data_IF_221535158764
#
_entry.id   IF_221535158764
#
_cell.length_a   1.000
_cell.length_b   1.000
_cell.length_c   1.000
_cell.angle_alpha   90.00
_cell.angle_beta   90.00
_cell.angle_gamma   90.00
#
_symmetry.space_group_name_H-M   'P 1'
#
loop_
_entity.id
_entity.type
_entity.pdbx_description
1 polymer ?
#
# COMPACT_ATOMS: atom_id res chain seq x y z
N UNK A 1 4.90 19.13 -16.86
CA UNK A 1 4.06 17.58 -16.05
C UNK A 1 4.15 15.97 -16.47
N UNK A 2 5.10 15.30 -16.22
CA UNK A 2 5.16 14.35 -16.14
C UNK A 2 3.80 13.60 -15.24
N UNK A 3 2.82 12.71 -15.75
CA UNK A 3 1.53 12.04 -15.08
C UNK A 3 2.25 10.73 -15.07
N UNK A 4 2.55 10.37 -13.55
CA UNK A 4 2.99 8.53 -13.71
C UNK A 4 1.44 7.98 -13.26
N UNK A 5 1.38 7.30 -13.93
CA UNK A 5 0.38 6.00 -14.37
C UNK A 5 0.50 4.90 -13.13
N UNK A 6 -0.19 5.12 -11.81
CA UNK A 6 -0.20 3.81 -10.73
C UNK A 6 -1.32 3.31 -11.46
N UNK A 7 -1.07 1.70 -11.61
CA UNK A 7 -1.83 0.76 -12.43
C UNK A 7 -2.44 0.32 -10.72
N UNK A 8 -3.63 0.47 -10.32
CA UNK A 8 -4.04 0.40 -9.42
C UNK A 8 -4.79 -1.43 -10.01
N UNK A 9 -3.89 -1.78 -9.47
CA UNK A 9 -4.54 -3.97 -9.69
C UNK A 9 -5.48 -3.73 -7.75
N UNK A 10 -6.27 -3.42 -8.04
CA UNK A 10 -7.65 -3.49 -7.11
C UNK A 10 -8.29 -4.82 -7.06
N UNK A 11 -7.59 -6.00 -6.79
CA UNK A 11 -8.67 -7.23 -6.80
C UNK A 11 -8.01 -8.37 -5.58
N UNK A 12 -8.16 -7.18 -4.22
CA UNK A 12 -8.92 -8.53 -2.95
C UNK A 12 -9.91 -9.26 -3.18
N UNK A 13 -9.82 -10.79 -4.14
CA UNK A 13 -11.02 -11.65 -3.82
C UNK A 13 -10.34 -12.72 -3.21
N UNK A 14 -10.18 -12.59 -1.88
CA UNK A 14 -10.03 -13.82 -1.02
C UNK A 14 -11.00 -14.56 -0.71
N UNK A 15 -10.50 -15.96 -1.81
CA UNK A 15 -11.47 -16.94 -2.33
C UNK A 15 -11.21 -17.97 -1.25
N UNK A 16 -11.49 -17.90 0.15
CA UNK A 16 -11.32 -19.21 1.37
C UNK A 16 -12.60 -19.82 0.79
N UNK A 17 -12.54 -21.26 0.05
CA UNK A 17 -12.40 -22.36 0.13
C UNK A 17 -12.86 -23.35 0.69
N UNK A 18 -13.57 -22.38 2.23
CA UNK A 18 -13.64 -24.15 3.13
C UNK A 18 -14.52 -24.59 2.90
N UNK A 19 -14.06 -26.55 2.69
CA UNK A 19 -14.77 -27.48 2.08
C UNK A 19 -15.42 -27.67 2.99
N UNK A 20 -16.31 -27.86 3.22
CA UNK A 20 -17.84 -28.45 3.79
C UNK A 20 -18.03 -29.79 3.45
N UNK A 21 -17.36 -30.79 4.60
CA UNK A 21 -17.27 -32.14 4.53
C UNK A 21 -18.70 -32.91 4.72
N UNK A 22 -19.55 -33.23 3.83
CA UNK A 22 -20.66 -33.91 4.26
C UNK A 22 -20.30 -35.67 4.23
N UNK A 23 -20.57 -36.23 5.97
CA UNK A 23 -20.08 -37.24 5.87
C UNK A 23 -21.37 -38.57 4.72
N UNK A 24 -20.24 -39.71 4.12
CA UNK A 24 -20.93 -40.45 3.55
C UNK A 24 -22.16 -41.52 3.69
N UNK A 25 -22.46 -42.40 2.51
CA UNK A 25 -22.17 -44.18 3.16
C UNK A 25 -21.53 -44.46 2.04
N UNK A 26 -20.49 -45.68 2.31
CA UNK A 26 -19.65 -46.88 2.11
C UNK A 26 -20.51 -47.47 0.80
N UNK A 27 -19.17 -48.15 -0.03
CA UNK A 27 -18.94 -49.32 -0.20
C UNK A 27 -17.48 -50.32 -0.75
N UNK A 28 -16.29 -50.43 -0.35
CA UNK A 28 -15.39 -51.39 -0.21
C UNK A 28 -15.06 -51.70 -1.46
N UNK A 29 -13.89 -51.69 -1.66
CA UNK A 29 -13.02 -52.66 -2.29
C UNK A 29 -11.28 -52.26 -2.45
N UNK A 30 -10.91 -53.85 -1.94
CA UNK A 30 -9.04 -53.71 -1.52
C UNK A 30 -8.28 -53.70 -2.97
N UNK A 31 -7.04 -53.13 -2.44
CA UNK A 31 -5.49 -53.90 -2.27
C UNK A 31 -4.43 -52.39 -2.86
N UNK A 32 -3.86 -52.37 -1.80
CA UNK A 32 -2.06 -52.30 -2.01
C UNK A 32 -1.61 -51.14 -2.75
N UNK A 33 -1.17 -50.45 -1.98
CA UNK A 33 0.67 -50.18 -1.91
C UNK A 33 0.40 -48.90 -0.88
N UNK A 34 1.25 -49.03 0.23
CA UNK A 34 1.79 -48.23 1.31
C UNK A 34 3.28 -47.33 0.56
N UNK A 35 2.77 -45.61 0.56
CA UNK A 35 3.50 -44.88 0.88
C UNK A 35 3.39 -43.82 1.60
N UNK A 36 3.20 -44.05 2.60
CA UNK A 36 3.19 -42.57 4.33
C UNK A 36 4.18 -41.91 3.64
N UNK A 37 3.81 -40.94 3.24
CA UNK A 37 3.65 -39.63 3.25
C UNK A 37 2.96 -38.81 3.77
N UNK A 38 3.03 -38.80 5.04
CA UNK A 38 2.17 -37.64 6.24
C UNK A 38 1.90 -36.41 5.84
N UNK A 39 0.89 -35.86 4.97
CA UNK A 39 0.28 -34.82 4.54
C UNK A 39 0.01 -33.93 6.16
N UNK A 40 1.10 -33.33 7.06
CA UNK A 40 0.50 -32.75 8.31
C UNK A 40 -0.20 -31.78 7.65
N UNK A 41 -1.48 -31.19 8.08
CA UNK A 41 -2.15 -30.07 8.14
C UNK A 41 -1.23 -28.82 8.39
N UNK A 42 -1.21 -28.37 7.24
CA UNK A 42 -0.34 -26.83 7.74
C UNK A 42 -0.96 -25.97 8.34
N UNK A 43 0.16 -25.97 9.69
CA UNK A 43 -0.09 -25.05 10.68
C UNK A 43 0.07 -23.82 10.07
N UNK A 44 -0.56 -22.59 10.09
CA UNK A 44 0.00 -21.23 9.93
C UNK A 44 1.31 -21.11 10.18
N UNK A 45 2.38 -20.75 8.93
CA UNK A 45 3.58 -20.30 8.97
C UNK A 45 3.79 -19.15 10.13
N UNK A 46 4.59 -19.37 11.06
CA UNK A 46 4.52 -17.95 12.12
C UNK A 46 5.36 -16.80 11.05
N UNK A 47 5.96 -16.91 10.62
CA UNK A 47 6.93 -15.63 9.27
C UNK A 47 5.58 -15.15 8.99
N UNK A 48 4.73 -15.35 8.26
CA UNK A 48 3.56 -15.71 7.42
C UNK A 48 2.57 -14.52 8.24
N UNK A 49 2.34 -14.95 9.27
CA UNK A 49 1.27 -14.45 10.68
C UNK A 49 1.97 -13.04 10.74
N UNK A 50 3.20 -13.01 11.17
CA UNK A 50 3.80 -11.73 11.80
C UNK A 50 3.50 -10.43 10.37
N UNK A 51 4.13 -11.11 9.18
CA UNK A 51 3.40 -10.00 7.82
C UNK A 51 2.20 -10.13 7.80
N UNK A 52 1.31 -10.82 7.93
CA UNK A 52 -0.16 -10.62 7.19
C UNK A 52 -0.74 -10.00 8.69
N UNK A 53 -0.23 -9.77 9.78
CA UNK A 53 -0.95 -8.80 11.07
C UNK A 53 -0.08 -7.55 10.64
N UNK A 54 1.19 -7.04 10.24
CA UNK A 54 1.53 -5.99 9.63
C UNK A 54 0.86 -5.30 9.06
N UNK A 55 0.84 -6.25 7.66
CA UNK A 55 -0.33 -5.54 6.76
C UNK A 55 -1.25 -5.32 7.14
N UNK A 56 -2.33 -6.24 7.85
CA UNK A 56 -3.72 -5.50 8.05
C UNK A 56 -3.50 -4.30 9.21
N UNK A 57 -2.51 -3.98 9.81
CA UNK A 57 -2.27 -2.99 10.43
C UNK A 57 -2.13 -1.35 9.88
N UNK A 58 -1.56 -1.50 8.53
CA UNK A 58 -1.55 -0.66 7.95
C UNK A 58 -2.83 -0.45 7.00
N UNK A 59 -3.40 -1.50 6.33
CA UNK A 59 -4.28 -0.96 6.02
C UNK A 59 -5.74 -0.82 6.80
N UNK A 60 -5.88 -1.23 8.34
CA UNK A 60 -6.80 -0.96 9.28
C UNK A 60 -6.39 0.64 9.71
N UNK A 61 -5.50 0.90 9.66
CA UNK A 61 -4.93 2.53 9.69
C UNK A 61 -5.36 3.50 8.80
N UNK A 62 -5.33 2.83 7.80
CA UNK A 62 -5.51 3.94 6.62
C UNK A 62 -6.74 4.00 6.51
N UNK A 63 -7.67 2.69 6.78
CA UNK A 63 -8.97 3.12 6.56
C UNK A 63 -9.80 3.59 7.50
N UNK A 64 -9.58 3.83 9.15
CA UNK A 64 -9.77 4.39 10.38
C UNK A 64 -9.48 5.67 9.34
N UNK A 65 -8.40 6.44 9.01
CA UNK A 65 -8.30 7.68 8.69
C UNK A 65 -9.29 8.39 7.37
N UNK A 66 -9.66 7.42 6.41
CA UNK A 66 -10.17 7.92 5.30
C UNK A 66 -12.03 7.69 5.91
N UNK A 67 -12.05 6.63 6.78
CA UNK A 67 -13.57 6.88 7.40
C UNK A 67 -13.69 8.05 8.36
N UNK A 68 -12.30 8.30 9.38
CA UNK A 68 -12.74 9.72 9.99
C UNK A 68 -13.07 11.37 8.77
N UNK A 69 -11.69 10.93 7.75
CA UNK A 69 -11.99 11.98 6.87
C UNK A 69 -13.35 12.29 6.25
N UNK A 70 -14.07 11.05 6.25
CA UNK A 70 -15.49 11.05 5.45
C UNK A 70 -16.50 11.56 5.90
N UNK A 71 -16.54 11.93 7.26
CA UNK A 71 -17.26 12.65 8.69
C UNK A 71 -16.70 13.54 8.65
N UNK A 72 -15.33 14.18 8.91
CA UNK A 72 -15.21 15.51 8.91
C UNK A 72 -15.59 16.39 7.60
N UNK A 73 -15.68 15.28 5.98
CA UNK A 73 -16.82 16.43 5.10
C UNK A 73 -18.08 16.60 5.05
N UNK A 74 -18.05 15.26 5.75
CA UNK A 74 -19.77 15.40 6.12
C UNK A 74 -20.62 16.23 7.10
N UNK A 75 -19.10 16.59 8.27
CA UNK A 75 -19.38 17.60 9.16
C UNK A 75 -19.47 19.05 8.79
N UNK A 76 -18.05 19.49 8.42
CA UNK A 76 -18.23 20.81 7.54
C UNK A 76 -18.80 21.18 6.41
N UNK A 77 -19.30 20.29 5.56
CA UNK A 77 -20.11 20.50 4.41
C UNK A 77 -19.43 21.52 3.26
N UNK A 78 -19.92 21.81 2.34
CA UNK A 78 -19.76 22.39 1.14
C UNK A 78 -19.87 23.89 0.81
N UNK A 79 -20.22 24.82 2.11
CA UNK A 79 -20.38 26.06 2.19
C UNK A 79 -18.96 26.44 2.70
N UNK A 80 -18.47 27.71 2.26
CA UNK A 80 -18.05 28.61 3.19
C UNK A 80 -17.95 28.91 4.54
N UNK A 81 -19.46 29.32 4.81
CA UNK A 81 -20.10 29.15 6.29
C UNK A 81 -19.66 28.09 6.88
N UNK A 82 -19.76 27.08 6.43
CA UNK A 82 -20.02 25.93 6.83
C UNK A 82 -17.98 25.54 7.74
N UNK A 83 -17.43 25.56 6.36
CA UNK A 83 -15.92 25.34 6.38
C UNK A 83 -15.63 26.38 8.10
N UNK A 84 -15.66 27.33 7.85
CA UNK A 84 -15.66 28.58 9.11
C UNK A 84 -16.36 27.95 10.30
N UNK A 85 -17.00 27.21 10.37
CA UNK A 85 -17.48 27.23 11.68
C UNK A 85 -17.00 25.78 12.00
N UNK A 86 -16.09 25.05 11.53
CA UNK A 86 -15.77 23.94 11.51
C UNK A 86 -14.33 23.46 11.10
N UNK A 87 -13.74 24.48 11.23
CA UNK A 87 -12.17 24.59 11.68
C UNK A 87 -11.38 23.73 12.19
N UNK A 88 -11.70 23.69 13.31
CA UNK A 88 -11.06 22.74 14.63
C UNK A 88 -11.53 21.57 13.74
N UNK A 89 -12.22 20.83 13.17
CA UNK A 89 -12.32 19.61 12.55
C UNK A 89 -11.67 19.21 11.49
N UNK A 90 -11.38 19.58 10.80
CA UNK A 90 -10.12 19.95 9.45
C UNK A 90 -8.71 19.78 10.11
N UNK A 91 -8.69 20.70 11.52
CA UNK A 91 -7.27 20.40 12.09
C UNK A 91 -7.13 19.21 12.74
N UNK A 92 -7.88 18.99 13.51
CA UNK A 92 -8.26 17.79 14.34
C UNK A 92 -8.20 16.35 13.17
N UNK A 93 -9.01 16.32 11.91
CA UNK A 93 -7.81 15.31 11.13
C UNK A 93 -6.88 15.42 10.79
N UNK A 94 -6.20 16.41 10.51
CA UNK A 94 -5.01 16.41 10.35
C UNK A 94 -3.69 16.18 11.18
N UNK A 95 -4.46 16.65 12.34
CA UNK A 95 -3.45 15.72 13.48
C UNK A 95 -3.79 14.29 13.74
N UNK A 96 -5.15 14.15 13.73
CA UNK A 96 -5.09 12.82 13.94
C UNK A 96 -4.00 12.01 13.25
N UNK A 97 -3.92 12.41 11.44
CA UNK A 97 -3.46 11.71 10.76
C UNK A 97 -2.08 11.46 11.07
N UNK A 98 -1.27 12.70 11.43
CA UNK A 98 0.03 12.53 11.90
C UNK A 98 -0.01 11.39 13.51
N UNK A 99 -0.64 11.69 13.94
CA UNK A 99 -0.15 10.83 15.17
C UNK A 99 -0.61 9.62 14.94
N UNK A 100 -1.50 8.65 14.36
CA UNK A 100 -1.61 7.86 13.66
C UNK A 100 -1.04 7.05 12.62
N UNK A 101 -0.05 8.15 11.95
CA UNK A 101 1.01 7.62 11.17
C UNK A 101 1.79 7.17 11.80
N UNK A 102 2.60 8.59 12.90
CA UNK A 102 3.88 7.81 13.84
C UNK A 102 3.49 6.67 14.51
N UNK A 103 2.45 6.54 15.17
CA UNK A 103 2.00 5.38 15.83
C UNK A 103 2.04 4.27 15.04
N UNK A 104 1.74 4.34 13.74
CA UNK A 104 1.90 2.97 12.61
C UNK A 104 3.40 2.78 12.83
N UNK A 105 4.18 3.23 11.91
CA UNK A 105 5.70 3.48 12.43
C UNK A 105 6.30 2.71 13.38
N UNK A 106 6.00 3.19 14.67
CA UNK A 106 6.40 2.44 15.56
C UNK A 106 6.01 0.81 15.32
N UNK A 107 4.59 0.94 15.09
CA UNK A 107 4.24 -0.63 15.95
C UNK A 107 4.83 -1.36 14.34
N UNK A 108 4.89 -1.02 13.14
CA UNK A 108 6.03 -1.51 12.26
C UNK A 108 7.19 -2.28 12.13
N UNK A 109 8.24 -1.30 13.64
CA UNK A 109 9.16 -1.44 13.79
C UNK A 109 9.54 -2.55 14.79
N UNK A 110 8.31 -3.10 15.73
CA UNK A 110 8.23 -4.28 16.38
C UNK A 110 7.20 -5.37 15.64
N UNK A 111 6.77 -5.16 14.83
CA UNK A 111 6.75 -5.88 13.87
C UNK A 111 7.63 -7.17 13.50
N UNK A 112 8.79 -6.22 12.92
CA UNK A 112 10.35 -6.40 11.90
C UNK A 112 10.86 -6.70 13.34
N UNK A 113 10.79 -6.72 14.81
CA UNK A 113 11.63 -7.45 15.36
C UNK A 113 11.04 -8.46 16.12
N UNK A 114 9.90 -8.28 16.11
CA UNK A 114 8.89 -10.16 16.79
C UNK A 114 9.23 -10.66 15.19
N UNK A 115 9.41 -10.74 14.16
CA UNK A 115 9.60 -10.91 12.69
C UNK A 115 10.83 -11.43 12.52
N UNK A 116 12.10 -10.89 13.31
CA UNK A 116 13.10 -11.41 12.64
C UNK A 116 13.68 -12.41 13.97
N UNK A 117 13.06 -12.39 15.20
CA UNK A 117 13.39 -13.55 16.14
C UNK A 117 12.29 -14.93 15.53
N UNK A 118 11.10 -14.97 15.11
CA UNK A 118 10.73 -15.91 14.48
C UNK A 118 11.42 -16.29 13.38
N UNK A 119 12.50 -15.47 12.48
CA UNK A 119 13.29 -16.17 11.62
C UNK A 119 14.24 -16.64 12.17
N UNK A 120 15.21 -16.65 13.22
CA UNK A 120 15.54 -17.63 14.43
C UNK A 120 15.34 -19.04 14.70
N UNK A 121 13.99 -18.65 15.27
CA UNK A 121 13.19 -19.49 16.02
C UNK A 121 13.16 -20.61 15.12
N UNK A 122 12.70 -20.23 13.62
CA UNK A 122 11.88 -21.06 12.67
C UNK A 122 12.91 -21.77 11.51
N UNK A 123 13.51 -20.83 11.07
CA UNK A 123 15.07 -20.69 9.66
C UNK A 123 15.99 -21.69 10.44
N UNK A 124 16.57 -22.70 8.91
CA UNK A 124 17.95 -23.15 9.80
C UNK A 124 19.22 -21.72 9.27
N UNK A 125 19.74 -21.37 11.25
CA UNK A 125 20.39 -20.04 10.75
C UNK A 125 21.64 -20.82 10.65
N UNK A 126 22.20 -22.40 10.13
CA UNK A 126 23.34 -22.77 9.47
C UNK A 126 23.37 -22.52 8.14
N UNK A 127 22.04 -22.36 7.05
CA UNK A 127 22.31 -21.88 5.17
C UNK A 127 22.00 -20.71 5.55
N UNK A 128 22.91 -19.84 5.41
CA UNK A 128 22.87 -18.31 4.85
C UNK A 128 22.12 -17.81 3.59
N UNK A 129 22.05 -18.83 3.38
CA UNK A 129 20.68 -18.31 2.14
C UNK A 129 19.16 -18.53 2.56
N UNK A 130 19.12 -19.69 3.30
CA UNK A 130 17.48 -19.48 4.13
C UNK A 130 17.33 -18.07 4.97
N UNK A 131 17.99 -18.19 5.62
CA UNK A 131 18.44 -16.94 6.52
C UNK A 131 17.74 -15.07 5.46
N UNK A 132 19.45 -15.30 4.77
CA UNK A 132 19.43 -13.73 4.31
C UNK A 132 17.75 -13.52 2.89
N UNK A 133 17.22 -14.94 2.90
CA UNK A 133 16.08 -15.02 1.86
C UNK A 133 14.67 -14.52 2.94
N UNK A 134 14.77 -15.30 4.44
CA UNK A 134 13.87 -14.87 5.45
C UNK A 134 14.14 -13.27 5.93
N UNK A 135 15.09 -12.89 5.80
CA UNK A 135 15.18 -11.66 6.22
C UNK A 135 15.29 -10.55 5.05
N UNK A 136 15.18 -10.55 4.09
CA UNK A 136 14.67 -10.07 2.88
C UNK A 136 13.06 -9.65 2.76
N UNK A 137 12.11 -10.95 3.15
CA UNK A 137 10.72 -11.70 2.77
C UNK A 137 9.83 -10.31 3.81
N UNK A 138 10.14 -9.72 4.87
CA UNK A 138 9.83 -8.52 5.78
C UNK A 138 10.16 -7.14 5.52
N UNK A 139 11.35 -6.96 4.74
CA UNK A 139 11.76 -5.98 4.50
C UNK A 139 10.46 -5.51 3.59
N UNK A 140 10.68 -6.59 2.22
CA UNK A 140 9.75 -6.20 1.21
C UNK A 140 8.42 -6.06 1.00
N UNK A 141 7.62 -6.93 1.82
CA UNK A 141 6.34 -6.86 2.72
C UNK A 141 5.80 -5.67 3.19
N UNK A 142 6.74 -5.03 4.20
CA UNK A 142 6.62 -3.66 4.72
C UNK A 142 6.90 -2.31 4.18
N UNK A 143 8.54 -2.38 4.09
CA UNK A 143 9.37 -0.97 3.84
C UNK A 143 8.43 -1.19 1.91
N UNK A 144 8.57 -2.13 1.21
CA UNK A 144 7.95 -1.75 -0.25
C UNK A 144 6.73 -1.83 -0.38
N UNK A 145 6.10 -2.76 -0.05
CA UNK A 145 4.52 -2.82 -0.06
C UNK A 145 3.89 -2.30 0.92
N UNK A 146 3.74 -2.57 1.80
CA UNK A 146 2.77 -1.83 2.95
C UNK A 146 2.72 -0.62 3.09
N UNK A 147 3.90 0.23 3.43
CA UNK A 147 4.06 1.49 3.33
C UNK A 147 4.04 2.32 1.72
N UNK A 148 4.12 1.36 0.65
CA UNK A 148 3.53 2.19 -0.31
C UNK A 148 2.38 2.21 -0.41
N UNK A 149 1.48 1.41 -0.41
CA UNK A 149 -0.23 1.06 -0.04
C UNK A 149 -0.31 2.59 0.80
N UNK A 150 -0.01 2.31 1.86
CA UNK A 150 -0.42 3.77 3.25
C UNK A 150 -0.29 4.73 2.25
N UNK A 151 1.16 5.34 2.19
CA UNK A 151 1.63 6.54 1.62
C UNK A 151 0.81 6.84 0.43
N UNK A 152 0.42 6.19 -1.05
CA UNK A 152 -0.45 6.54 -1.78
C UNK A 152 -1.98 6.56 -1.22
N UNK A 153 -2.47 6.11 -0.01
CA UNK A 153 -4.04 6.07 0.58
C UNK A 153 -4.24 7.63 1.02
N UNK A 154 -3.29 7.88 1.87
CA UNK A 154 -3.49 8.76 2.66
C UNK A 154 -2.51 9.68 2.58
N UNK A 155 -0.85 9.88 2.62
CA UNK A 155 -0.25 10.93 2.17
C UNK A 155 -0.54 11.43 0.52
N UNK A 156 -0.71 10.95 -0.79
CA UNK A 156 -1.17 11.03 -1.80
C UNK A 156 -2.93 11.32 -1.71
N UNK A 157 -3.65 10.58 -2.02
CA UNK A 157 -5.02 10.57 -2.33
C UNK A 157 -5.98 11.11 -0.71
N UNK A 158 -5.84 11.29 0.13
CA UNK A 158 -6.47 11.47 1.84
C UNK A 158 -6.25 13.27 1.23
N UNK A 159 -4.85 13.70 1.44
CA UNK A 159 -4.67 15.03 1.61
C UNK A 159 -4.69 15.94 0.48
N UNK A 160 -5.13 15.29 -1.09
CA UNK A 160 -4.97 15.71 -2.48
C UNK A 160 -6.90 15.88 -2.37
N UNK A 161 -7.45 14.84 -1.99
CA UNK A 161 -8.74 15.05 -1.64
C UNK A 161 -9.10 16.21 -0.53
N UNK A 162 -8.71 16.40 0.42
CA UNK A 162 -8.83 17.93 1.72
C UNK A 162 -8.27 18.70 0.40
N UNK A 163 -7.34 18.69 -0.07
CA UNK A 163 -6.88 20.39 -0.98
C UNK A 163 -8.35 20.60 -1.77
N UNK A 164 -8.68 19.46 -2.56
CA UNK A 164 -9.72 19.75 -3.74
C UNK A 164 -10.72 19.95 -2.95
N UNK A 165 -11.24 19.04 -2.06
CA UNK A 165 -12.32 19.46 -1.64
C UNK A 165 -12.97 20.95 -0.92
N UNK A 166 -11.69 21.69 0.00
CA UNK A 166 -11.84 22.73 0.85
C UNK A 166 -11.16 24.07 0.55
N UNK A 167 -9.81 23.46 -0.47
CA UNK A 167 -8.75 24.54 -1.03
C UNK A 167 -9.08 25.13 -1.90
N UNK A 168 -9.27 24.03 -3.70
CA UNK A 168 -10.18 24.45 -4.73
C UNK A 168 -11.14 24.57 -4.81
N UNK A 169 -12.16 24.09 -3.96
CA UNK A 169 -13.51 23.95 -3.80
C UNK A 169 -14.36 24.97 -3.12
N UNK A 170 -14.44 24.92 -1.89
CA UNK A 170 -15.11 25.99 -0.80
C UNK A 170 -14.90 26.96 -1.04
N UNK A 171 -13.17 27.25 -0.61
CA UNK A 171 -12.88 28.32 -0.37
C UNK A 171 -12.73 29.40 -1.28
N UNK A 172 -12.03 28.53 -2.88
CA UNK A 172 -12.05 28.95 -4.09
C UNK A 172 -13.44 29.65 -4.58
N UNK A 173 -14.17 28.64 -4.08
CA UNK A 173 -15.51 29.15 -4.66
C UNK A 173 -15.79 30.73 -4.04
N UNK A 174 -15.48 31.01 -3.19
CA UNK A 174 -16.08 31.90 -1.93
C UNK A 174 -15.34 33.19 -2.53
N UNK A 175 -14.45 33.25 -3.42
CA UNK A 175 -13.68 34.51 -3.89
C UNK A 175 -14.38 35.62 -4.46
N UNK A 176 -15.66 35.54 -5.39
CA UNK A 176 -15.91 36.40 -5.96
C UNK A 176 -17.24 36.69 -4.52
N UNK A 177 -17.35 36.30 -3.84
CA UNK A 177 -18.87 36.48 -2.57
C UNK A 177 -18.54 37.29 -1.72
N UNK A 178 -17.12 36.98 -0.81
CA UNK A 178 -16.24 37.06 -0.05
C UNK A 178 -15.42 38.44 -0.21
N UNK A 179 -15.47 39.41 0.86
CA UNK A 179 -14.60 40.39 1.15
C UNK A 179 -13.32 40.02 0.37
N UNK A 180 -12.15 40.77 -0.14
CA UNK A 180 -11.01 39.64 -0.68
C UNK A 180 -9.84 39.94 0.83
N UNK A 181 -10.00 40.74 1.74
CA UNK A 181 -8.99 40.73 2.83
C UNK A 181 -9.77 39.02 3.47
N UNK A 182 -11.24 39.21 3.79
CA UNK A 182 -11.60 37.78 4.90
C UNK A 182 -11.18 36.71 3.78
N UNK A 183 -11.11 36.92 2.36
CA UNK A 183 -11.03 35.58 2.04
C UNK A 183 -9.84 35.27 2.20
N UNK A 184 -8.75 36.30 1.73
CA UNK A 184 -7.27 35.55 1.67
C UNK A 184 -7.05 35.17 2.87
N UNK A 185 -7.07 36.01 4.11
CA UNK A 185 -6.79 35.38 5.59
C UNK A 185 -7.46 34.23 5.84
N UNK A 186 -8.25 33.40 5.40
CA UNK A 186 -8.89 32.07 5.73
C UNK A 186 -7.93 31.12 4.95
N UNK A 187 -7.83 31.80 3.28
CA UNK A 187 -7.75 30.93 1.87
C UNK A 187 -6.14 30.65 2.68
N UNK A 188 -5.01 32.14 3.02
CA UNK A 188 -3.94 31.50 3.37
C UNK A 188 -3.75 30.20 4.42
N UNK A 189 -4.55 30.84 5.98
CA UNK A 189 -4.50 29.64 7.08
C UNK A 189 -4.96 28.38 6.82
N UNK A 190 -5.72 28.14 5.30
CA UNK A 190 -6.16 26.79 5.06
C UNK A 190 -4.98 26.13 4.51
N UNK A 191 -3.98 27.27 3.47
CA UNK A 191 -2.90 26.19 3.23
C UNK A 191 -1.98 26.28 3.41
N UNK A 192 -1.58 26.76 4.74
CA UNK A 192 -0.67 26.85 5.47
C UNK A 192 -0.98 25.72 6.57
N UNK A 193 -1.98 25.29 7.04
CA UNK A 193 -2.56 24.27 7.89
C UNK A 193 -2.37 22.69 7.14
N UNK A 194 -2.69 22.71 5.74
CA UNK A 194 -2.83 21.50 5.12
C UNK A 194 -1.15 21.51 4.50
N UNK A 195 -0.54 21.94 4.24
CA UNK A 195 0.89 22.44 4.12
C UNK A 195 2.00 21.66 4.71
N UNK A 196 1.41 22.22 6.21
CA UNK A 196 2.13 21.72 7.58
C UNK A 196 1.85 20.12 7.61
N UNK A 197 0.48 20.22 7.86
CA UNK A 197 0.61 18.72 8.20
C UNK A 197 0.35 17.61 7.31
N UNK A 198 0.58 17.61 5.60
CA UNK A 198 1.06 17.23 4.68
C UNK A 198 2.89 16.74 5.19
N UNK A 199 3.44 17.62 5.36
CA UNK A 199 4.55 18.13 5.94
C UNK A 199 5.06 16.56 7.08
N UNK A 200 4.31 17.03 8.18
CA UNK A 200 4.60 16.28 9.44
C UNK A 200 3.93 15.07 8.88
N UNK A 201 2.97 14.96 8.06
CA UNK A 201 2.94 13.32 7.45
C UNK A 201 3.79 12.70 7.38
N UNK A 202 4.65 13.26 6.17
CA UNK A 202 5.48 12.83 4.86
C UNK A 202 7.04 12.61 5.85
N UNK A 203 6.97 13.55 6.84
CA UNK A 203 8.29 13.36 8.02
C UNK A 203 8.03 12.01 8.82
N UNK A 204 7.10 11.99 9.52
CA UNK A 204 6.81 10.70 10.37
C UNK A 204 6.75 9.41 9.34
N UNK A 205 6.29 9.32 7.96
CA UNK A 205 6.51 8.26 7.26
C UNK A 205 7.73 8.29 6.89
N UNK A 206 8.88 8.82 6.88
CA UNK A 206 9.73 8.81 6.51
C UNK A 206 10.71 8.63 7.72
N UNK A 207 10.27 8.57 8.47
CA UNK A 207 11.16 8.35 10.13
C UNK A 207 10.69 6.79 10.18
N UNK A 208 9.51 6.57 10.28
CA UNK A 208 8.96 4.96 10.25
C UNK A 208 10.13 4.16 8.77
N UNK A 209 10.23 4.61 8.01
CA UNK A 209 11.01 3.87 7.40
C UNK A 209 11.76 3.84 7.20
N UNK A 210 12.55 4.74 8.10
CA UNK A 210 14.10 5.17 7.95
C UNK A 210 14.33 3.66 9.41
N UNK A 211 13.64 3.88 10.19
CA UNK A 211 13.65 2.54 11.76
C UNK A 211 13.60 1.28 10.76
N UNK A 212 12.50 1.26 10.11
CA UNK A 212 12.83 -0.48 9.54
C UNK A 212 13.75 -0.76 8.32
N UNK A 213 14.11 0.15 7.33
CA UNK A 213 15.92 -0.08 7.13
C UNK A 213 16.65 -0.19 7.75
N UNK A 214 17.16 0.58 9.10
CA UNK A 214 18.28 0.95 10.07
C UNK A 214 17.94 -0.68 10.51
N UNK A 215 16.95 -1.10 11.25
CA UNK A 215 16.80 -2.50 11.67
C UNK A 215 16.95 -3.76 11.17
N UNK A 216 16.34 -3.42 9.58
CA UNK A 216 17.05 -4.62 8.91
C UNK A 216 18.67 -4.41 8.68
N UNK A 217 19.16 -3.17 8.51
CA UNK A 217 20.82 -3.25 7.74
C UNK A 217 21.13 -3.92 9.15
N UNK A 218 20.72 -3.86 10.53
CA UNK A 218 21.52 -4.11 11.67
C UNK A 218 21.43 -5.60 12.27
N UNK A 219 19.94 -6.31 11.80
CA UNK A 219 19.76 -7.71 11.56
C UNK A 219 20.32 -8.42 10.63
N UNK A 220 20.06 -7.61 9.21
CA UNK A 220 21.76 -8.34 8.24
C UNK A 220 22.95 -8.38 8.29
N UNK A 221 23.56 -7.64 9.44
CA UNK A 221 25.03 -7.64 9.89
C UNK A 221 25.18 -8.50 10.44
N UNK A 222 24.20 -8.54 11.52
CA UNK A 222 24.51 -9.43 12.80
C UNK A 222 24.28 -10.89 12.08
N UNK A 223 23.76 -11.01 11.56
CA UNK A 223 23.23 -13.15 10.91
C UNK A 223 24.37 -13.34 10.39
N UNK A 224 25.12 -12.33 9.71
CA UNK A 224 25.78 -12.72 8.77
C UNK A 224 27.37 -12.73 9.52
N UNK A 225 27.11 -12.22 10.88
CA UNK A 225 29.07 -12.22 11.78
C UNK A 225 28.29 -13.09 12.77
N UNK A 226 27.03 -14.35 12.33
CA UNK A 226 26.84 -15.48 12.99
C UNK A 226 25.89 -14.95 14.29
N UNK A 227 25.67 -13.60 14.48
CA UNK A 227 24.93 -13.11 15.94
C UNK A 227 23.93 -13.08 15.69
N UNK A 228 22.51 -14.33 16.23
CA UNK A 228 21.00 -14.47 16.06
C UNK A 228 20.76 -14.12 17.50
N UNK A 229 21.21 -13.18 18.24
CA UNK A 229 20.30 -12.76 20.20
C UNK A 229 20.34 -11.15 19.15
N UNK A 230 18.76 -11.26 18.64
CA UNK A 230 18.24 -10.16 17.86
C UNK A 230 17.61 -9.66 19.41
N UNK A 231 17.23 -10.04 20.49
CA UNK A 231 17.13 -9.22 22.03
C UNK A 231 18.22 -8.63 22.10
N UNK A 232 19.52 -9.14 22.28
CA UNK A 232 20.73 -7.99 22.35
C UNK A 232 20.71 -6.78 21.78
N UNK A 233 20.35 -7.16 20.20
CA UNK A 233 20.81 -6.48 19.11
C UNK A 233 20.14 -4.99 19.77
N UNK A 234 18.68 -5.01 19.87
CA UNK A 234 17.66 -3.85 20.13
C UNK A 234 17.42 -4.03 21.69
N UNK A 235 18.30 -3.89 22.42
CA UNK A 235 18.38 -3.66 23.85
C UNK A 235 18.77 -2.41 24.23
N UNK A 236 18.36 -1.93 24.67
CA UNK A 236 18.70 -0.35 25.07
C UNK A 236 19.71 -0.30 26.04
N UNK A 237 20.97 0.90 25.02
CA UNK A 237 22.39 0.68 25.86
C UNK A 237 22.70 1.18 26.35
N UNK A 238 22.92 0.31 27.47
CA UNK A 238 23.48 0.82 29.17
C UNK A 238 24.44 1.34 28.89
N UNK A 239 24.80 2.85 28.88
CA UNK A 239 25.61 3.39 28.69
C UNK A 239 26.10 3.48 30.54
N UNK A 240 27.13 2.70 30.77
CA UNK A 240 28.60 2.27 31.46
C UNK A 240 28.97 3.32 31.58
N UNK A 241 28.86 4.53 32.16
CA UNK A 241 29.82 5.81 32.07
C UNK A 241 31.88 5.28 32.73
N UNK A 242 31.93 4.57 31.19
CA UNK A 242 33.56 4.27 31.63
C UNK A 242 34.63 5.33 30.92
N UNK A 243 34.72 6.32 31.06
CA UNK A 243 35.55 7.69 30.26
C UNK A 243 36.75 6.46 30.32
N UNK A 244 37.36 6.59 28.66
CA UNK A 244 38.47 6.87 28.01
C UNK A 244 39.09 6.52 26.49
N UNK A 245 38.30 8.12 25.90
CA UNK A 245 39.29 8.44 25.00
C UNK A 245 39.82 7.46 23.78
N UNK A 246 39.78 7.49 22.57
CA UNK A 246 40.38 7.19 21.66
C UNK A 246 39.63 7.61 20.15
N UNK A 247 40.28 9.09 19.60
CA UNK A 247 40.10 9.40 18.36
C UNK A 247 39.89 8.60 16.91
N UNK A 248 39.08 8.64 15.94
CA UNK A 248 38.61 10.35 15.23
C UNK A 248 37.84 9.73 14.31
N UNK A 249 36.94 10.49 13.10
CA UNK A 249 37.15 11.44 12.26
C UNK A 249 36.11 12.22 11.87
N UNK A 250 35.25 13.22 11.96
CA UNK A 250 34.13 13.53 11.28
C UNK A 250 34.93 14.40 9.67
N UNK A 251 34.37 14.66 8.77
CA UNK A 251 34.63 15.04 8.13
C UNK A 251 32.94 15.47 7.29
N UNK A 252 32.35 17.31 7.50
CA UNK A 252 31.62 17.65 6.96
C UNK A 252 31.97 18.24 5.53
N UNK A 253 31.17 18.44 4.40
CA UNK A 253 30.67 19.29 3.65
C UNK A 253 29.50 19.50 2.65
N UNK A 254 29.78 20.71 3.10
CA UNK A 254 28.88 21.73 2.64
C UNK A 254 28.67 21.87 1.10
N UNK A 255 27.87 22.27 0.43
CA UNK A 255 28.08 22.83 -1.00
C UNK A 255 26.15 23.15 -1.25
N UNK A 256 26.42 24.52 -1.59
CA UNK A 256 25.06 25.33 -1.92
C UNK A 256 25.40 25.84 -3.03
N UNK A 257 24.44 25.30 -4.30
CA UNK A 257 24.31 26.03 -5.51
C UNK A 257 22.65 26.12 -6.44
N UNK A 258 22.33 27.12 -6.02
CA UNK A 258 21.42 28.15 -7.00
C UNK A 258 20.65 27.57 -8.05
N UNK A 259 19.30 28.39 -7.96
CA UNK A 259 18.15 28.46 -8.84
C UNK A 259 18.44 28.49 -10.72
N UNK A 260 18.22 27.98 -11.45
CA UNK A 260 17.43 28.59 -12.72
C UNK A 260 16.27 28.08 -13.06
N UNK A 261 15.37 28.53 -13.68
CA UNK A 261 14.40 29.41 -14.05
C UNK A 261 14.23 28.24 -15.52
N UNK A 262 13.50 27.57 -15.99
CA UNK A 262 13.34 27.85 -17.49
C UNK A 262 11.88 27.46 -17.37
N UNK A 263 11.13 27.90 -18.18
CA UNK A 263 10.08 27.81 -18.94
C UNK A 263 9.82 26.50 -20.18
N UNK A 264 8.82 25.11 -20.89
CA UNK A 264 8.82 25.03 -21.81
C UNK A 264 6.93 24.99 -22.13
N UNK A 265 6.25 25.54 -23.00
CA UNK A 265 5.08 25.59 -23.93
C UNK A 265 5.67 24.24 -24.43
N UNK A 266 4.50 23.77 -25.08
CA UNK A 266 3.93 22.72 -26.14
C UNK A 266 2.85 22.04 -26.46
N UNK A 267 1.67 22.53 -26.33
CA UNK A 267 1.26 22.17 -28.05
C UNK A 267 0.12 20.91 -27.61
N UNK A 268 -1.47 21.65 -27.75
CA UNK A 268 -2.61 20.62 -27.74
C UNK A 268 -2.46 19.79 -29.45
N UNK A 269 -2.47 19.26 -29.94
CA UNK A 269 -3.36 18.17 -30.68
C UNK A 269 -3.56 16.94 -29.95
N UNK A 270 -5.20 16.82 -30.60
CA UNK A 270 -6.05 15.42 -30.46
C UNK A 270 -5.34 14.44 -30.70
N UNK A 271 -4.87 13.87 -29.56
CA UNK A 271 -4.07 12.21 -29.46
C UNK A 271 -5.53 11.17 -29.73
N UNK A 272 -5.43 10.92 -30.43
CA UNK A 272 -6.14 8.97 -30.68
C UNK A 272 -5.29 8.11 -29.39
N UNK A 273 -6.14 7.42 -28.66
CA UNK A 273 -5.40 6.03 -28.19
C UNK A 273 -4.77 5.45 -28.96
N UNK A 274 -3.45 5.29 -28.26
CA UNK A 274 -2.51 4.04 -29.16
C UNK A 274 -3.09 2.58 -29.22
N UNK A 275 -2.68 2.48 -30.35
CA UNK A 275 -3.47 0.98 -30.50
C UNK A 275 -2.69 -0.16 -29.63
N UNK A 276 -1.51 0.13 -29.15
CA UNK A 276 -0.94 -0.93 -28.44
C UNK A 276 -1.16 -0.56 -26.81
N UNK A 277 -1.91 0.29 -26.88
CA UNK A 277 -2.18 0.70 -25.51
C UNK A 277 -3.74 0.25 -25.15
N UNK A 278 -4.13 0.49 -26.05
CA UNK A 278 -5.42 0.46 -26.54
C UNK A 278 -5.64 -1.99 -26.53
N UNK A 279 -5.21 -2.32 -26.96
CA UNK A 279 -4.89 -3.62 -27.07
C UNK A 279 -4.60 -4.30 -25.35
N UNK A 280 -3.78 -3.61 -24.56
CA UNK A 280 -3.24 -3.87 -23.44
C UNK A 280 -4.33 -3.77 -22.86
N UNK A 281 -4.98 -2.30 -22.81
CA UNK A 281 -6.37 -2.31 -21.87
C UNK A 281 -7.87 -3.24 -21.87
N UNK A 282 -7.68 -3.08 -23.51
CA UNK A 282 -8.44 -4.37 -24.23
C UNK A 282 -8.66 -5.95 -23.32
N UNK A 283 -7.31 -6.24 -23.32
CA UNK A 283 -7.15 -7.50 -22.87
C UNK A 283 -7.65 -7.83 -21.40
N UNK A 284 -6.90 -6.42 -20.40
CA UNK A 284 -6.88 -5.82 -19.42
C UNK A 284 -8.42 -6.41 -19.26
N UNK A 285 -9.55 -5.83 -19.83
CA UNK A 285 -11.43 -5.36 -19.76
C UNK A 285 -11.21 -7.22 -19.59
N UNK A 286 -11.10 -7.84 -20.76
CA UNK A 286 -11.30 -9.42 -20.89
C UNK A 286 -11.03 -10.26 -19.76
N UNK A 287 -10.25 -10.10 -19.33
CA UNK A 287 -9.88 -11.14 -18.26
C UNK A 287 -10.78 -10.87 -17.04
N UNK A 288 -11.18 -9.78 -16.68
CA UNK A 288 -12.54 -9.62 -15.92
C UNK A 288 -13.93 -9.67 -15.97
N UNK A 289 -14.25 -9.57 -17.85
CA UNK A 289 -14.94 -10.73 -18.57
C UNK A 289 -14.88 -12.00 -17.81
N UNK A 290 -13.81 -12.66 -18.14
CA UNK A 290 -13.75 -14.25 -17.89
C UNK A 290 -13.83 -14.16 -16.24
N UNK A 291 -13.18 -13.58 -15.68
CA UNK A 291 -13.05 -13.57 -13.70
C UNK A 291 -14.86 -13.62 -13.64
N UNK A 292 -15.71 -12.42 -13.99
CA UNK A 292 -16.96 -12.14 -13.73
C UNK A 292 -17.93 -13.65 -13.93
N UNK A 293 -17.59 -14.11 -15.11
CA UNK A 293 -18.62 -15.72 -16.16
C UNK A 293 -18.15 -16.47 -14.89
N UNK A 294 -16.78 -16.62 -14.38
CA UNK A 294 -16.20 -17.59 -13.80
C UNK A 294 -16.61 -17.45 -12.22
N UNK A 295 -16.75 -16.33 -11.74
CA UNK A 295 -17.88 -15.61 -10.78
C UNK A 295 -18.86 -16.14 -10.58
N UNK A 296 -19.47 -15.69 -11.43
CA UNK A 296 -21.21 -16.37 -11.39
C UNK A 296 -21.19 -17.55 -11.90
N UNK A 297 -20.25 -18.38 -12.51
CA UNK A 297 -20.50 -19.99 -12.29
C UNK A 297 -20.00 -20.50 -11.01
N UNK A 298 -19.39 -20.30 -10.36
CA UNK A 298 -19.13 -20.65 -9.11
C UNK A 298 -19.63 -20.63 -8.02
N UNK A 299 -20.24 -19.19 -8.10
CA UNK A 299 -21.43 -19.31 -7.10
C UNK A 299 -22.62 -20.26 -7.19
N UNK A 300 -22.84 -20.36 -8.77
CA UNK A 300 -24.28 -21.00 -8.82
C UNK A 300 -23.79 -23.26 -8.80
N UNK A 301 -21.97 -22.99 -8.86
CA UNK A 301 -21.80 -25.19 -8.74
C UNK A 301 -20.59 -24.32 -7.83
N UNK A 302 -20.11 -24.27 -6.44
CA UNK A 302 -18.91 -24.55 -6.07
C UNK A 302 -18.52 -25.88 -6.09
N UNK A 303 -18.88 -26.84 -6.05
CA UNK A 303 -18.15 -27.89 -6.25
C UNK A 303 -17.82 -28.39 -8.02
N UNK A 304 -17.93 -27.81 -8.37
CA UNK A 304 -17.79 -28.31 -10.15
C UNK A 304 -15.94 -28.59 -10.45
N UNK A 305 -15.77 -29.53 -10.35
CA UNK A 305 -14.23 -29.58 -11.12
C UNK A 305 -13.52 -29.19 -12.06
N UNK A 306 -14.72 -28.55 -13.01
CA UNK A 306 -14.31 -27.71 -14.23
C UNK A 306 -13.77 -26.28 -13.87
N UNK A 307 -14.42 -26.08 -12.80
CA UNK A 307 -14.43 -24.56 -12.76
C UNK A 307 -12.59 -24.78 -11.55
N UNK A 308 -12.60 -25.87 -11.01
CA UNK A 308 -11.21 -25.99 -10.32
C UNK A 308 -10.27 -25.56 -10.86
N UNK A 309 -10.43 -26.38 -12.25
CA UNK A 309 -9.31 -26.29 -13.13
C UNK A 309 -9.26 -25.18 -13.90
N UNK A 310 -9.95 -24.57 -14.09
CA UNK A 310 -10.44 -23.00 -14.43
C UNK A 310 -9.47 -22.20 -13.81
N UNK A 311 -9.12 -22.26 -12.18
CA UNK A 311 -9.01 -21.22 -11.01
C UNK A 311 -7.44 -21.05 -11.19
N UNK A 312 -6.64 -22.26 -11.96
CA UNK A 312 -5.65 -22.53 -12.17
C UNK A 312 -4.96 -21.44 -13.02
N UNK A 313 -6.25 -21.70 -14.43
CA UNK A 313 -5.60 -21.34 -15.39
C UNK A 313 -6.07 -19.46 -15.48
N UNK A 314 -6.85 -18.65 -14.97
CA UNK A 314 -7.24 -17.93 -14.03
C UNK A 314 -5.93 -17.23 -13.75
N UNK A 315 -5.24 -17.72 -12.66
CA UNK A 315 -4.20 -17.47 -11.60
C UNK A 315 -2.99 -16.96 -13.13
N UNK A 316 -2.64 -17.99 -13.78
CA UNK A 316 -2.14 -17.46 -14.64
C UNK A 316 -1.79 -16.63 -15.83
N UNK A 317 -3.38 -16.22 -15.80
CA UNK A 317 -4.14 -15.44 -16.86
C UNK A 317 -3.93 -14.10 -16.16
N UNK A 318 -4.08 -13.78 -14.92
CA UNK A 318 -3.54 -12.86 -14.35
C UNK A 318 -2.24 -12.16 -13.98
N UNK A 319 -1.22 -13.46 -13.75
CA UNK A 319 0.05 -12.74 -13.45
C UNK A 319 0.53 -12.25 -14.67
N UNK A 320 0.20 -13.01 -16.35
CA UNK A 320 0.35 -12.55 -17.50
C UNK A 320 -0.42 -11.05 -18.06
N UNK A 321 -1.01 -10.55 -17.23
CA UNK A 321 -1.93 -9.39 -17.29
C UNK A 321 -1.22 -8.42 -16.41
N UNK A 322 -0.72 -8.39 -15.43
CA UNK A 322 0.11 -7.75 -14.40
C UNK A 322 1.06 -7.39 -14.75
N UNK A 323 2.06 -8.90 -15.55
CA UNK A 323 3.21 -8.67 -16.69
C UNK A 323 3.01 -7.19 -17.61
N UNK A 324 2.25 -7.70 -18.36
CA UNK A 324 1.79 -6.53 -19.60
C UNK A 324 1.21 -5.36 -19.25
N UNK A 325 0.30 -5.05 -18.23
CA UNK A 325 0.29 -3.75 -17.19
C UNK A 325 2.33 -2.84 -16.91
N UNK A 326 2.79 -3.69 -16.20
CA UNK A 326 4.03 -3.66 -15.76
C UNK A 326 5.15 -3.06 -16.92
N UNK A 327 4.29 -3.93 -18.34
CA UNK A 327 5.73 -3.42 -19.19
C UNK A 327 5.02 -2.38 -20.27
N UNK A 328 3.73 -1.41 -19.55
CA UNK A 328 2.99 -0.68 -20.20
C UNK A 328 4.00 1.09 -20.15
N UNK A 329 5.08 1.71 -20.61
CA UNK A 329 6.31 2.91 -20.99
C UNK A 329 4.95 3.85 -20.61
N UNK A 330 4.85 3.98 -19.43
CA UNK A 330 4.19 5.01 -18.63
C UNK A 330 4.33 6.65 -19.14
N UNK A 331 5.34 6.87 -19.00
CA UNK A 331 6.23 8.35 -19.51
C UNK A 331 5.73 8.55 -21.21
N UNK A 332 5.35 7.35 -21.93
CA UNK A 332 5.07 7.31 -23.32
C UNK A 332 3.61 7.89 -23.50
N UNK A 333 2.74 7.83 -22.55
CA UNK A 333 1.46 7.73 -22.67
C UNK A 333 0.99 9.42 -22.74
N UNK A 334 -0.56 9.26 -24.12
CA UNK A 334 -1.00 10.44 -24.03
C UNK A 334 -2.12 10.79 -23.23
N UNK A 335 -2.47 11.78 -23.43
CA UNK A 335 -3.71 12.12 -22.76
C UNK A 335 -4.96 11.68 -23.00
N UNK A 336 -4.86 10.70 -24.23
CA UNK A 336 -6.27 10.39 -24.44
C UNK A 336 -5.66 8.37 -24.28
N UNK A 337 -4.61 8.15 -23.80
CA UNK A 337 -4.53 6.86 -23.37
C UNK A 337 -5.15 7.07 -21.98
N UNK A 338 -4.61 7.98 -21.26
CA UNK A 338 -5.17 8.49 -19.67
C UNK A 338 -7.02 8.31 -19.86
N UNK A 339 -7.38 8.51 -20.57
CA UNK A 339 -8.97 9.05 -20.57
C UNK A 339 -9.73 7.86 -21.09
N UNK A 340 -8.81 6.48 -21.81
CA UNK A 340 -9.17 5.28 -22.22
C UNK A 340 -8.42 4.21 -21.10
N UNK A 341 -8.01 4.44 -20.15
CA UNK A 341 -7.22 3.88 -18.43
C UNK A 341 -8.64 3.78 -18.09
N UNK A 342 -8.81 5.33 -17.73
CA UNK A 342 -10.10 5.70 -16.65
C UNK A 342 -11.50 4.73 -17.13
N UNK A 343 -12.13 4.91 -18.37
CA UNK A 343 -13.12 4.54 -19.19
C UNK A 343 -12.77 2.83 -18.78
N UNK A 344 -11.64 1.94 -19.36
CA UNK A 344 -11.67 0.80 -18.98
C UNK A 344 -11.97 0.55 -17.70
N UNK A 345 -10.97 0.87 -16.44
CA UNK A 345 -11.28 0.48 -15.44
C UNK A 345 -12.64 0.87 -14.63
N UNK A 346 -13.35 1.71 -15.11
CA UNK A 346 -14.99 2.16 -14.50
C UNK A 346 -15.46 1.13 -15.31
N UNK A 347 -15.51 0.86 -16.12
CA UNK A 347 -16.31 -0.39 -17.04
C UNK A 347 -15.97 -1.66 -16.35
N UNK A 348 -14.49 -1.98 -15.79
CA UNK A 348 -14.61 -3.08 -15.27
C UNK A 348 -14.27 -3.86 -13.56
N UNK A 349 -14.52 -2.36 -12.99
CA UNK A 349 -15.63 -2.26 -11.89
C UNK A 349 -16.69 -2.27 -11.89
N UNK A 350 -17.55 -1.84 -12.76
CA UNK A 350 -19.37 -2.19 -13.02
C UNK A 350 -19.30 -3.51 -13.02
N UNK A 351 -18.60 -4.29 -13.98
CA UNK A 351 -18.66 -5.68 -14.00
C UNK A 351 -18.59 -6.37 -12.48
N UNK A 352 -17.44 -5.86 -11.49
CA UNK A 352 -17.28 -6.43 -10.96
C UNK A 352 -17.93 -6.60 -9.60
N UNK A 353 -19.13 -5.59 -9.71
CA UNK A 353 -19.58 -4.83 -9.09
C UNK A 353 -21.28 -5.70 -9.12
N UNK A 354 -21.46 -6.45 -10.32
CA UNK A 354 -22.77 -7.52 -10.98
C UNK A 354 -22.28 -8.82 -9.94
N UNK A 355 -21.08 -9.04 -9.58
CA UNK A 355 -20.80 -10.36 -8.84
C UNK A 355 -20.40 -10.29 -7.50
N UNK A 356 -20.38 -9.46 -6.88
CA UNK A 356 -20.57 -9.33 -5.43
C UNK A 356 -21.88 -9.21 -4.91
N UNK A 357 -23.30 -9.31 -5.28
CA UNK A 357 -24.18 -8.63 -4.94
C UNK A 357 -25.10 -10.60 -5.16
#
# INVERSE_FOLDING_TARGET
MKRTLTFLVSAGIALSLAACGGEAPQTNGASGTQAAGAEGQTAANPLESVISKAQSDFSDTAQKLLDEQQKMFGEVGDTYEGYLQNIDKVQAWYDLAVDETEQLGARAVEYGREYYQAVVDNVDVTDDRDVERATEDFYDAIYEDAYEDYYDAIYEDAFDNSYDTFYDGVLQDAYDTTPYDEWFDVHSDAYEALSDARSDVYDVISDGRSDIYSDYTDVRSAFYNNDFDVQALFAPVEIVDNTQSGEASEQTEEDTIASADESTDSGDAAASVSPDFKATMDSYEAFFDEYVEFMSAYQADPTSTDLIAKSADMMTQYADTMSAMNSIDQDGLSSADYAYYAEVTARIAGKLASVGQ
#
